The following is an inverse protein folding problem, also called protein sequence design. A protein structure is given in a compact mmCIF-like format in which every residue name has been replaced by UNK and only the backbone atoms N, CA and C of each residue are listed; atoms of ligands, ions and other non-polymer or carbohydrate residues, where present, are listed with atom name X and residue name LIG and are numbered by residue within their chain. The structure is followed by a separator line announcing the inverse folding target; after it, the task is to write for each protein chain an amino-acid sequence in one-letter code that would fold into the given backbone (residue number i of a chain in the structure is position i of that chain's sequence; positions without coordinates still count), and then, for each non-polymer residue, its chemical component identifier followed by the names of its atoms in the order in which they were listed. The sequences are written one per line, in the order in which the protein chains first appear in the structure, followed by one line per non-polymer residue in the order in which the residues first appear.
data_IF_805379085828
#
_entry.id   IF_805379085828
#
_cell.length_a   1.000
_cell.length_b   1.000
_cell.length_c   1.000
_cell.angle_alpha   90.00
_cell.angle_beta   90.00
_cell.angle_gamma   90.00
#
_symmetry.space_group_name_H-M   'P 1'
#
loop_
_entity.id
_entity.type
_entity.pdbx_description
1 polymer ?
#
# COMPACT_ATOMS: atom_id res chain seq x y z
N UNK A 1 -11.46 21.78 -21.24
CA UNK A 1 -10.63 21.28 -21.14
C UNK A 1 -9.98 20.17 -20.79
N UNK A 2 -8.76 19.52 -21.52
CA UNK A 2 -8.93 17.82 -21.75
C UNK A 2 -8.00 17.47 -20.38
N UNK A 3 -7.99 16.82 -19.90
CA UNK A 3 -6.90 15.97 -18.77
C UNK A 3 -6.30 14.77 -18.71
N UNK A 4 -4.96 14.81 -18.96
CA UNK A 4 -4.12 13.33 -18.51
C UNK A 4 -4.23 13.23 -17.07
N UNK A 5 -4.34 11.30 -16.55
CA UNK A 5 -4.09 10.85 -15.84
C UNK A 5 -3.41 9.81 -15.99
N UNK A 6 -1.96 9.45 -15.25
CA UNK A 6 -1.06 8.48 -15.57
C UNK A 6 -2.16 7.42 -14.06
N UNK A 7 -2.29 6.33 -14.43
CA UNK A 7 -3.04 5.25 -13.20
C UNK A 7 -1.68 4.51 -13.13
N UNK A 8 -0.62 4.17 -13.73
CA UNK A 8 0.77 3.46 -12.88
C UNK A 8 1.24 4.65 -11.94
N UNK A 9 0.99 5.77 -12.23
CA UNK A 9 1.54 6.34 -11.22
C UNK A 9 1.06 6.31 -9.91
N UNK A 10 -0.43 6.73 -9.84
CA UNK A 10 -1.65 6.38 -9.11
C UNK A 10 -1.38 5.10 -8.17
N UNK A 11 -0.80 4.25 -9.06
CA UNK A 11 -0.76 3.19 -8.33
C UNK A 11 0.53 2.58 -7.67
N UNK A 12 1.57 3.43 -7.74
CA UNK A 12 2.34 3.44 -7.09
C UNK A 12 2.77 4.38 -5.71
N UNK A 13 1.76 5.13 -6.08
CA UNK A 13 1.74 6.14 -4.69
C UNK A 13 0.74 5.69 -3.78
N UNK A 14 -0.40 4.82 -4.30
CA UNK A 14 -0.85 4.09 -3.26
C UNK A 14 -0.30 3.28 -2.57
N UNK A 15 0.75 2.21 -2.99
CA UNK A 15 1.64 1.16 -2.88
C UNK A 15 2.90 1.76 -1.56
N UNK A 16 2.87 2.53 -1.91
CA UNK A 16 4.19 3.37 -1.16
C UNK A 16 3.39 4.15 0.45
N UNK A 17 2.34 4.63 -0.08
CA UNK A 17 1.43 4.75 1.03
C UNK A 17 1.05 3.60 2.24
N UNK A 18 0.94 2.51 1.81
CA UNK A 18 0.08 0.96 2.36
C UNK A 18 1.48 0.59 2.62
N UNK A 19 3.23 0.66 2.44
CA UNK A 19 3.97 -0.04 3.20
C UNK A 19 4.47 1.28 4.31
N UNK A 20 4.24 2.44 4.37
CA UNK A 20 4.79 3.05 5.51
C UNK A 20 3.31 2.88 6.57
N UNK A 21 2.26 2.54 6.11
CA UNK A 21 1.32 2.47 7.17
C UNK A 21 1.83 0.92 7.83
N UNK A 22 2.24 -0.09 7.09
CA UNK A 22 2.35 -1.08 7.76
C UNK A 22 3.96 -1.31 8.20
N UNK A 23 4.54 -0.64 8.17
CA UNK A 23 5.79 0.03 9.41
C UNK A 23 5.64 0.33 10.55
N UNK A 24 4.84 -0.25 11.40
CA UNK A 24 5.28 -0.02 12.92
C UNK A 24 6.12 -0.84 13.26
N UNK A 25 7.54 -0.49 13.45
CA UNK A 25 8.81 -0.98 13.90
C UNK A 25 9.08 -2.09 13.21
N UNK A 26 9.73 -2.50 12.45
CA UNK A 26 10.41 -3.93 12.00
C UNK A 26 11.12 -4.70 13.35
N UNK A 27 9.90 -5.62 12.93
CA UNK A 27 9.98 -7.12 14.02
C UNK A 27 11.14 -7.82 14.12
N UNK A 28 12.02 -7.80 14.45
CA UNK A 28 13.78 -8.81 14.00
C UNK A 28 13.22 -10.19 15.03
N UNK A 29 12.64 -11.16 14.45
CA UNK A 29 12.82 -12.28 14.96
C UNK A 29 14.33 -13.33 14.64
N UNK A 30 14.26 -13.88 15.60
CA UNK A 30 16.14 -14.58 15.70
C UNK A 30 15.18 -16.22 15.41
N UNK A 31 15.83 -16.78 14.40
CA UNK A 31 15.28 -18.33 14.14
C UNK A 31 16.23 -19.23 14.54
N UNK A 32 16.06 -20.47 15.31
CA UNK A 32 17.12 -21.19 15.22
C UNK A 32 17.39 -22.16 14.17
N UNK A 33 16.64 -22.47 13.06
CA UNK A 33 16.66 -23.39 11.82
C UNK A 33 15.88 -22.72 10.44
N UNK A 34 16.09 -22.89 9.25
CA UNK A 34 15.42 -22.38 7.95
C UNK A 34 13.69 -22.61 7.91
N UNK A 35 13.53 -24.47 8.71
CA UNK A 35 12.27 -24.93 8.99
C UNK A 35 11.26 -24.08 9.92
N UNK A 36 12.01 -23.14 10.71
CA UNK A 36 11.69 -22.39 11.44
C UNK A 36 11.11 -21.33 11.18
N UNK A 37 11.82 -20.71 10.16
CA UNK A 37 12.15 -19.18 9.41
C UNK A 37 10.77 -19.46 8.48
N UNK A 38 10.94 -20.39 7.44
CA UNK A 38 9.85 -20.60 6.37
C UNK A 38 8.32 -21.32 6.86
N UNK A 39 8.21 -21.79 7.76
CA UNK A 39 6.78 -21.69 8.80
C UNK A 39 6.16 -20.32 8.96
N UNK A 40 7.27 -19.64 9.86
CA UNK A 40 6.85 -18.57 10.15
C UNK A 40 6.15 -17.74 9.06
N UNK A 41 7.43 -17.42 7.78
CA UNK A 41 6.85 -16.39 6.82
C UNK A 41 5.49 -17.49 6.12
N UNK A 42 5.41 -18.92 6.19
CA UNK A 42 3.85 -19.35 5.34
C UNK A 42 2.76 -18.58 6.47
N UNK A 43 2.79 -18.89 7.84
CA UNK A 43 2.17 -18.36 8.20
C UNK A 43 1.62 -16.85 8.72
N UNK A 44 3.01 -15.82 8.42
CA UNK A 44 2.55 -14.37 8.75
C UNK A 44 2.33 -13.59 7.20
N UNK A 45 2.99 -14.31 5.76
CA UNK A 45 3.19 -13.58 4.57
C UNK A 45 1.64 -13.79 4.46
N UNK A 46 0.75 -14.70 4.39
CA UNK A 46 -0.84 -14.30 3.69
C UNK A 46 -1.31 -13.24 4.36
N UNK A 47 -1.43 -13.16 5.74
CA UNK A 47 -1.81 -11.95 6.38
C UNK A 47 -1.28 -10.45 6.24
N UNK A 48 -0.04 -10.36 5.76
CA UNK A 48 0.54 -9.51 5.86
C UNK A 48 -0.14 -8.75 3.82
N UNK A 49 0.16 -9.46 3.52
CA UNK A 49 -0.49 -9.56 1.53
C UNK A 49 -1.31 -9.02 1.76
N UNK A 50 -2.82 -9.89 2.81
CA UNK A 50 -4.12 -9.04 2.61
C UNK A 50 -3.79 -7.94 3.18
N UNK A 51 -3.56 -7.67 4.40
CA UNK A 51 -3.45 -6.09 4.88
C UNK A 51 -2.83 -5.16 3.93
N UNK A 52 -2.00 -5.67 3.28
CA UNK A 52 -1.29 -5.11 2.44
C UNK A 52 -2.17 -4.28 0.75
N UNK A 53 -2.93 -5.52 0.45
CA UNK A 53 -3.90 -5.30 -0.38
C UNK A 53 -5.19 -4.15 0.03
N UNK A 54 -5.94 -4.32 1.13
CA UNK A 54 -6.90 -3.77 1.78
C UNK A 54 -6.30 -2.41 2.04
N UNK A 55 -5.00 -2.04 2.41
CA UNK A 55 -4.84 -0.64 2.49
C UNK A 55 -4.27 -0.12 1.49
N UNK A 56 -3.97 -0.69 0.33
CA UNK A 56 -3.42 -0.04 -1.26
C UNK A 56 -4.93 0.35 -1.51
N UNK A 57 -6.43 -0.35 -1.65
CA UNK A 57 -7.01 -0.15 -2.04
C UNK A 57 -7.68 0.69 -1.32
N UNK A 58 -7.77 0.95 0.25
CA UNK A 58 -7.88 2.51 0.48
C UNK A 58 -6.88 3.70 0.14
N UNK A 59 -6.22 3.52 0.31
CA UNK A 59 -5.29 4.60 -0.23
C UNK A 59 -5.41 5.07 -1.56
N UNK A 60 -5.35 4.65 -2.26
CA UNK A 60 -6.02 4.52 -4.05
C UNK A 60 -7.28 5.30 -3.77
N UNK A 61 -7.86 4.91 -3.04
CA UNK A 61 -9.86 5.83 -3.08
C UNK A 61 -9.22 7.26 -2.66
N UNK A 62 -8.34 7.54 -1.46
CA UNK A 62 -8.43 8.12 -0.68
C UNK A 62 -7.27 9.69 -2.13
N UNK A 63 -6.43 8.71 -2.87
CA UNK A 63 -5.26 9.78 -3.58
C UNK A 63 -6.35 10.17 -5.21
N UNK A 64 -7.39 9.16 -5.39
CA UNK A 64 -8.25 9.33 -6.76
C UNK A 64 -9.28 10.83 -5.97
N UNK A 65 -9.46 11.02 -4.78
CA UNK A 65 -10.57 11.83 -4.03
C UNK A 65 -9.35 13.17 -4.23
N UNK A 66 -8.55 12.80 -3.39
CA UNK A 66 -7.92 13.97 -3.53
C UNK A 66 -7.37 14.46 -4.68
N UNK A 67 -7.04 14.01 -6.22
CA UNK A 67 -7.46 14.94 -7.61
C UNK A 67 -8.16 15.00 -7.98
N UNK A 68 -9.76 14.79 -8.55
CA UNK A 68 -10.71 15.07 -8.10
C UNK A 68 -10.91 16.24 -7.43
N UNK A 69 -10.74 16.67 -6.07
CA UNK A 69 -10.72 17.54 -5.98
C UNK A 69 -9.86 19.01 -6.15
N UNK A 70 -8.61 18.45 -6.13
CA UNK A 70 -7.78 19.66 -7.05
C UNK A 70 -7.97 19.93 -8.52
N UNK A 71 -8.72 18.96 -9.02
CA UNK A 71 -9.29 19.02 -10.64
C UNK A 71 -10.40 19.94 -10.66
N UNK A 72 -11.06 19.96 -9.56
CA UNK A 72 -12.71 20.91 -9.09
C UNK A 72 -11.81 22.00 -8.90
N UNK A 73 -10.74 22.49 -8.05
CA UNK A 73 -10.88 23.66 -7.77
C UNK A 73 -10.25 24.45 -8.65
N UNK A 74 -9.36 23.97 -9.79
CA UNK A 74 -8.81 24.55 -11.23
C UNK A 74 -10.24 25.07 -12.21
N UNK A 75 -10.75 24.35 -12.23
CA UNK A 75 -12.15 24.65 -12.69
C UNK A 75 -13.14 25.70 -12.41
N UNK A 76 -12.83 26.18 -11.09
CA UNK A 76 -13.73 27.44 -10.47
C UNK A 76 -12.92 28.45 -10.32
#
# INVERSE_FOLDING_TARGET
MSYTLNVYHLLLESVILSIDSVVEEPTTVTFQSSEEAAHYLNNTLPSLLKQLEKESADNLKIAVRMHLDQIEQVLK
#
